data_IF_927850764703
#
_entry.id   IF_927850764703
#
_cell.length_a   1.000
_cell.length_b   1.000
_cell.length_c   1.000
_cell.angle_alpha   90.00
_cell.angle_beta   90.00
_cell.angle_gamma   90.00
#
_symmetry.space_group_name_H-M   'P 1'
#
loop_
_entity.id
_entity.type
_entity.pdbx_description
1 polymer ?
#
# COMPACT_ATOMS: atom_id res chain seq x y z
N UNK A 1 22.23 28.76 1.26
CA UNK A 1 21.52 28.13 1.83
C UNK A 1 19.78 27.78 1.79
N UNK A 2 18.94 27.31 0.49
CA UNK A 2 17.63 27.61 0.42
C UNK A 2 16.61 26.21 0.07
N UNK A 3 17.82 25.10 -0.94
CA UNK A 3 17.48 24.01 -1.00
C UNK A 3 17.08 22.81 -0.10
N UNK A 4 17.94 22.93 1.28
CA UNK A 4 17.83 21.91 1.97
C UNK A 4 16.39 21.82 2.84
N UNK A 5 15.76 22.69 2.77
CA UNK A 5 13.83 22.32 3.34
C UNK A 5 13.59 21.89 2.34
N UNK A 6 13.58 21.84 1.14
CA UNK A 6 13.08 21.75 0.00
C UNK A 6 13.37 20.02 -0.52
N UNK A 7 14.70 19.74 -0.59
CA UNK A 7 14.71 18.29 -0.25
C UNK A 7 14.60 17.28 0.82
N UNK A 8 14.41 17.84 2.08
CA UNK A 8 13.87 17.17 2.94
C UNK A 8 12.04 17.03 2.93
N UNK A 9 11.47 17.89 2.54
CA UNK A 9 10.14 17.90 1.89
C UNK A 9 10.01 16.38 1.12
N UNK A 10 10.89 16.76 -0.16
CA UNK A 10 10.71 15.53 -1.06
C UNK A 10 11.08 14.39 -0.32
N UNK A 11 11.99 13.88 0.84
CA UNK A 11 12.33 12.82 0.97
C UNK A 11 10.78 12.50 1.75
N UNK A 12 10.84 13.11 2.05
CA UNK A 12 9.37 12.91 3.47
C UNK A 12 8.01 12.59 2.38
N UNK A 13 7.54 13.41 1.63
CA UNK A 13 6.64 12.95 0.90
C UNK A 13 6.83 11.42 -0.19
N UNK A 14 7.91 11.16 -0.63
CA UNK A 14 8.22 9.84 -1.38
C UNK A 14 8.25 8.57 0.18
N UNK A 15 8.60 8.88 1.16
CA UNK A 15 8.71 7.86 2.37
C UNK A 15 6.96 7.57 2.82
N UNK A 16 6.10 8.86 2.26
CA UNK A 16 4.77 8.37 2.47
C UNK A 16 3.87 8.03 1.81
N UNK A 17 4.65 8.16 0.78
CA UNK A 17 4.02 7.38 -1.27
C UNK A 17 4.51 6.02 -0.64
N UNK A 18 5.87 5.66 -0.50
CA UNK A 18 6.35 4.23 -0.77
C UNK A 18 5.25 3.22 -0.21
N UNK A 19 4.33 3.34 0.79
CA UNK A 19 2.91 2.31 1.02
C UNK A 19 1.96 2.21 0.22
N UNK A 20 1.88 3.29 -0.94
CA UNK A 20 0.93 3.28 -1.67
C UNK A 20 1.21 2.45 -3.48
N UNK A 21 2.19 2.23 -3.22
CA UNK A 21 2.67 1.40 -4.54
C UNK A 21 3.11 -0.30 -4.23
N UNK A 22 2.86 -0.86 -5.18
CA UNK A 22 2.84 -2.20 -5.28
C UNK A 22 3.66 -2.65 -6.19
N UNK A 23 4.66 -3.28 -6.20
CA UNK A 23 5.24 -4.37 -7.46
C UNK A 23 4.15 -5.45 -7.57
N UNK A 24 4.68 -5.72 -8.87
CA UNK A 24 3.91 -7.04 -9.92
C UNK A 24 4.82 -7.78 -10.78
N UNK A 25 4.45 -8.80 -11.23
CA UNK A 25 5.13 -9.29 -12.38
C UNK A 25 4.22 -8.93 -13.68
N UNK A 26 4.90 -8.43 -14.57
CA UNK A 26 4.08 -8.12 -16.03
C UNK A 26 3.86 -8.99 -17.07
N UNK A 27 3.53 -8.52 -18.09
CA UNK A 27 3.46 -10.21 -19.01
C UNK A 27 4.81 -10.11 -20.06
N UNK A 28 5.67 -9.35 -19.57
CA UNK A 28 7.00 -9.51 -20.51
C UNK A 28 7.95 -9.86 -19.52
N UNK A 29 7.13 -10.41 -18.02
CA UNK A 29 8.15 -11.48 -17.12
C UNK A 29 9.18 -10.52 -15.82
N UNK A 30 9.10 -9.60 -16.26
CA UNK A 30 9.34 -8.22 -15.33
C UNK A 30 8.82 -8.16 -14.07
N UNK A 31 9.12 -7.28 -13.05
CA UNK A 31 8.91 -6.48 -12.13
C UNK A 31 9.16 -5.38 -12.34
N UNK A 32 7.23 -4.76 -12.55
CA UNK A 32 6.67 -3.42 -12.56
C UNK A 32 6.32 -3.00 -11.35
N UNK A 33 6.33 -1.20 -11.16
CA UNK A 33 5.55 -0.41 -9.99
C UNK A 33 4.63 -0.08 -10.51
N UNK A 34 3.08 -0.24 -9.89
CA UNK A 34 2.18 0.46 -10.14
C UNK A 34 1.52 1.17 -8.50
N UNK A 35 0.57 2.12 -8.92
CA UNK A 35 -0.10 2.38 -7.76
C UNK A 35 -1.04 1.46 -7.46
N UNK A 36 -0.90 0.94 -5.83
CA UNK A 36 -1.85 -0.21 -5.68
C UNK A 36 -3.49 0.55 -5.16
N UNK A 37 -3.58 0.89 -5.19
CA UNK A 37 -5.04 2.06 -4.81
C UNK A 37 -5.12 3.83 -5.03
N UNK A 38 -6.49 3.94 -6.12
CA UNK A 38 -6.37 4.97 -6.04
C UNK A 38 -6.37 6.16 -4.71
N UNK A 39 -6.01 7.43 -5.08
CA UNK A 39 -6.43 8.13 -3.47
C UNK A 39 -7.72 8.33 -3.14
N UNK A 40 -7.71 8.04 -1.99
CA UNK A 40 -8.72 8.39 -1.18
C UNK A 40 -9.31 7.01 -0.71
N UNK A 41 -8.66 5.65 -1.22
CA UNK A 41 -8.97 4.01 -0.98
C UNK A 41 -8.79 4.40 0.58
N UNK A 42 -9.83 3.67 1.43
CA UNK A 42 -10.15 3.23 2.58
C UNK A 42 -9.66 1.97 2.54
N UNK A 43 -8.65 1.33 3.55
CA UNK A 43 -7.93 -0.25 4.09
C UNK A 43 -8.08 -0.55 5.71
N UNK A 44 -9.52 -1.67 5.95
CA UNK A 44 -9.57 -2.03 6.57
C UNK A 44 -9.20 -3.12 7.03
N UNK A 45 -9.02 -4.42 7.68
CA UNK A 45 -8.89 -5.22 8.05
C UNK A 45 -9.58 -6.58 8.76
N UNK A 46 -9.95 -7.70 8.41
CA UNK A 46 -11.11 -8.54 9.10
C UNK A 46 -10.23 -8.85 10.19
N UNK A 47 -11.34 -9.49 11.31
CA UNK A 47 -10.80 -9.48 13.10
C UNK A 47 -10.34 -10.75 12.46
N UNK A 48 -9.20 -10.83 13.24
CA UNK A 48 -8.11 -11.95 13.47
C UNK A 48 -7.50 -12.35 13.95
N UNK A 49 -6.22 -12.60 14.29
CA UNK A 49 -5.18 -12.89 14.84
C UNK A 49 -3.61 -13.39 14.04
N UNK A 50 -2.69 -12.32 14.58
CA UNK A 50 -1.12 -13.25 13.74
C UNK A 50 -0.90 -13.94 14.43
N UNK A 51 -1.06 -15.16 14.29
CA UNK A 51 0.02 -16.43 14.75
C UNK A 51 1.07 -16.72 14.24
N UNK A 52 1.49 -16.91 14.89
CA UNK A 52 2.93 -17.70 14.32
C UNK A 52 2.89 -19.74 13.92
N UNK A 53 2.06 -19.66 14.69
CA UNK A 53 1.47 -21.28 14.48
C UNK A 53 0.84 -21.09 13.04
N UNK A 54 1.36 -21.89 12.06
CA UNK A 54 0.37 -21.97 10.87
C UNK A 54 -0.77 -22.93 10.53
N UNK A 55 -1.42 -23.42 11.93
CA UNK A 55 -2.66 -24.09 12.76
C UNK A 55 -3.37 -22.86 12.12
N UNK A 56 -3.42 -21.30 12.41
CA UNK A 56 -4.58 -20.69 12.73
C UNK A 56 -4.08 -19.75 11.47
N UNK A 57 -3.20 -20.20 10.22
CA UNK A 57 -3.30 -18.73 9.58
C UNK A 57 -4.42 -18.95 8.19
N UNK A 58 -5.85 -19.56 8.24
CA UNK A 58 -7.03 -19.05 8.22
C UNK A 58 -7.71 -18.10 8.82
N UNK A 59 -6.97 -17.66 9.68
CA UNK A 59 -7.34 -16.76 10.62
C UNK A 59 -7.04 -15.56 10.57
N UNK A 60 -5.79 -15.38 9.51
CA UNK A 60 -5.05 -14.26 9.38
C UNK A 60 -6.23 -13.19 9.28
N UNK A 61 -6.15 -11.57 10.11
CA UNK A 61 -6.01 -10.49 8.93
C UNK A 61 -6.00 -10.24 7.97
N UNK A 62 -6.92 -10.08 6.75
CA UNK A 62 -7.18 -10.21 5.72
C UNK A 62 -7.21 -8.62 5.35
N UNK A 63 -6.30 -7.94 4.43
CA UNK A 63 -6.99 -6.62 4.20
C UNK A 63 -7.73 -6.43 3.02
N UNK A 64 -8.66 -5.15 3.19
CA UNK A 64 -10.17 -5.16 2.11
C UNK A 64 -9.75 -3.33 1.91
N UNK A 65 -9.72 -3.47 0.45
CA UNK A 65 -9.71 -2.08 0.25
C UNK A 65 -11.65 -1.55 -0.47
N UNK A 66 -11.86 -0.21 0.59
CA UNK A 66 -12.91 0.16 0.15
C UNK A 66 -12.28 1.52 -0.87
N UNK A 67 -13.14 1.15 -2.12
CA UNK A 67 -12.62 2.20 -3.34
C UNK A 67 -13.49 3.43 -3.08
N UNK A 68 -12.85 4.37 -3.27
CA UNK A 68 -13.66 5.89 -3.56
C UNK A 68 -15.12 5.66 -3.99
N UNK A 69 -16.23 5.96 -4.58
CA UNK A 69 -17.25 6.23 -4.46
C UNK A 69 -17.00 7.40 -6.40
N UNK A 70 -16.97 6.38 -7.02
CA UNK A 70 -16.64 7.40 -8.29
C UNK A 70 -18.24 7.60 -8.67
N UNK A 71 -18.56 8.78 -7.93
CA UNK A 71 -19.95 9.01 -8.36
C UNK A 71 -20.34 8.86 -9.75
N UNK A 72 -21.50 8.51 -9.79
CA UNK A 72 -22.58 8.47 -11.02
C UNK A 72 -23.41 9.93 -10.30
#
# INVERSE_FOLDING_TARGET
MKTTPLILALIATAALSACTWETYAGDDGRTHVRQKYPTGTGVYYTNGAASQNTLYHSARPEPHAILPSTGE
#
